data_IF_250976890087
#
_entry.id   IF_250976890087
#
_cell.length_a   1.000
_cell.length_b   1.000
_cell.length_c   1.000
_cell.angle_alpha   90.00
_cell.angle_beta   90.00
_cell.angle_gamma   90.00
#
_symmetry.space_group_name_H-M   'P 1'
#
loop_
_entity.id
_entity.type
_entity.pdbx_description
1 polymer ?
#
# COMPACT_ATOMS: atom_id res chain seq x y z
N UNK A 1 -20.64 -83.33 21.11
CA UNK A 1 -20.97 -84.20 19.37
C UNK A 1 -20.75 -82.90 18.11
N UNK A 2 -19.42 -83.23 17.54
CA UNK A 2 -19.39 -82.58 16.29
C UNK A 2 -20.62 -82.90 15.58
N UNK A 3 -20.59 -83.13 13.86
CA UNK A 3 -20.00 -82.37 12.99
C UNK A 3 -20.55 -81.23 12.52
N UNK A 4 -20.28 -80.74 11.16
CA UNK A 4 -20.50 -80.69 9.67
C UNK A 4 -19.77 -79.95 8.79
N UNK A 5 -19.16 -80.37 8.17
CA UNK A 5 -18.94 -80.07 6.52
C UNK A 5 -19.56 -78.84 5.82
N UNK A 6 -19.36 -78.19 5.57
CA UNK A 6 -19.84 -77.61 4.04
C UNK A 6 -19.09 -77.06 2.87
N UNK A 7 -19.13 -77.28 1.84
CA UNK A 7 -18.29 -77.60 0.76
C UNK A 7 -17.86 -76.01 -0.03
N UNK A 8 -16.90 -76.31 -0.30
CA UNK A 8 -16.49 -74.52 -1.57
C UNK A 8 -16.94 -74.43 -2.53
N UNK A 9 -17.64 -73.52 -3.39
CA UNK A 9 -17.97 -73.31 -4.81
C UNK A 9 -16.79 -72.90 -5.34
N UNK A 10 -16.81 -73.72 -6.49
CA UNK A 10 -15.77 -73.34 -7.40
C UNK A 10 -15.68 -72.48 -8.10
N UNK A 11 -14.13 -71.96 -8.39
CA UNK A 11 -14.19 -71.05 -9.23
C UNK A 11 -14.34 -71.08 -10.96
N UNK A 12 -15.56 -69.94 -11.04
CA UNK A 12 -15.65 -69.93 -12.77
C UNK A 12 -14.66 -68.97 -13.20
N UNK A 13 -13.86 -69.55 -14.16
CA UNK A 13 -12.71 -68.66 -15.34
C UNK A 13 -13.83 -68.10 -15.62
N UNK A 14 -13.30 -66.27 -15.99
CA UNK A 14 -13.58 -65.44 -16.97
C UNK A 14 -13.25 -65.59 -17.91
N UNK A 15 -13.85 -65.57 -19.36
CA UNK A 15 -13.15 -65.36 -20.88
C UNK A 15 -12.49 -63.89 -21.08
N UNK A 16 -11.25 -64.21 -21.47
CA UNK A 16 -10.10 -63.44 -21.73
C UNK A 16 -10.81 -62.09 -22.61
N UNK A 17 -10.30 -61.38 -22.07
CA UNK A 17 -11.02 -59.29 -23.15
C UNK A 17 -9.85 -59.42 -24.04
N UNK A 18 -9.95 -58.87 -25.17
CA UNK A 18 -9.37 -58.52 -26.13
C UNK A 18 -8.67 -57.32 -25.76
N UNK A 19 -7.12 -57.31 -25.63
CA UNK A 19 -6.31 -55.92 -25.79
C UNK A 19 -6.66 -55.22 -26.92
N UNK A 20 -6.93 -54.16 -26.46
CA UNK A 20 -7.20 -53.35 -27.54
C UNK A 20 -5.80 -52.87 -28.08
N UNK A 21 -5.67 -52.67 -29.41
CA UNK A 21 -3.86 -52.41 -30.41
C UNK A 21 -3.45 -51.01 -29.95
N UNK A 22 -2.54 -51.07 -30.01
CA UNK A 22 -1.65 -49.76 -29.78
C UNK A 22 -1.44 -49.00 -30.95
N UNK A 23 -2.53 -47.87 -30.71
CA UNK A 23 -2.65 -47.10 -31.84
C UNK A 23 -1.15 -46.22 -32.20
N UNK A 24 -0.39 -45.92 -33.53
CA UNK A 24 0.25 -45.27 -33.36
C UNK A 24 0.31 -43.47 -33.18
N UNK A 25 1.67 -43.56 -32.29
CA UNK A 25 2.18 -42.16 -31.38
C UNK A 25 1.27 -41.21 -32.55
N UNK A 26 0.94 -40.31 -31.95
CA UNK A 26 0.04 -39.07 -31.88
C UNK A 26 1.57 -37.91 -31.67
N UNK A 27 1.41 -36.64 -32.25
CA UNK A 27 2.71 -36.24 -32.12
C UNK A 27 2.09 -35.37 -30.51
N UNK A 28 2.73 -35.30 -29.85
CA UNK A 28 2.49 -34.93 -28.56
C UNK A 28 2.15 -33.10 -28.99
N UNK A 29 0.83 -32.85 -28.93
CA UNK A 29 1.07 -31.32 -29.48
C UNK A 29 1.33 -30.50 -28.03
N UNK A 30 2.52 -30.42 -28.42
CA UNK A 30 3.33 -28.86 -27.39
C UNK A 30 2.18 -27.74 -27.16
N UNK A 31 1.35 -27.37 -26.05
CA UNK A 31 0.50 -26.22 -25.77
C UNK A 31 1.77 -25.23 -25.70
N UNK A 32 1.81 -24.14 -26.09
CA UNK A 32 2.78 -23.09 -26.05
C UNK A 32 2.36 -22.79 -24.26
N UNK A 33 3.73 -22.80 -24.19
CA UNK A 33 3.13 -21.92 -22.52
C UNK A 33 2.40 -20.89 -22.29
N UNK A 34 1.28 -20.99 -21.74
CA UNK A 34 0.34 -20.06 -21.75
C UNK A 34 0.88 -18.52 -21.31
N UNK A 35 0.70 -17.26 -22.30
CA UNK A 35 1.31 -16.24 -21.93
C UNK A 35 0.58 -16.10 -20.69
N UNK A 36 0.84 -15.20 -19.72
CA UNK A 36 0.71 -14.97 -18.11
C UNK A 36 -0.89 -14.09 -18.82
N UNK A 37 -1.70 -13.97 -18.71
CA UNK A 37 -2.96 -13.22 -18.76
C UNK A 37 -2.49 -12.16 -17.45
N UNK A 38 -2.22 -10.89 -18.24
CA UNK A 38 -2.19 -9.56 -17.79
C UNK A 38 -3.59 -9.65 -16.77
N UNK A 39 -3.91 -9.41 -15.50
CA UNK A 39 -5.09 -9.34 -14.82
C UNK A 39 -5.13 -8.20 -14.53
N UNK A 40 -6.60 -7.76 -14.34
CA UNK A 40 -7.11 -6.37 -14.46
C UNK A 40 -6.32 -5.73 -13.48
N UNK A 41 -5.87 -4.18 -13.07
CA UNK A 41 -4.91 -3.92 -12.41
C UNK A 41 -5.80 -3.95 -10.71
N UNK A 42 -6.99 -3.31 -10.91
CA UNK A 42 -8.32 -3.53 -10.09
C UNK A 42 -8.09 -4.79 -8.99
N UNK A 43 -7.57 -5.83 -9.13
CA UNK A 43 -7.71 -6.99 -8.71
C UNK A 43 -6.49 -6.61 -7.98
N UNK A 44 -5.21 -6.01 -8.09
CA UNK A 44 -4.00 -5.72 -7.21
C UNK A 44 -3.89 -5.38 -5.99
N UNK A 45 -3.17 -6.27 -4.65
CA UNK A 45 -3.38 -5.48 -3.55
C UNK A 45 -2.10 -4.63 -3.39
N UNK A 46 -1.78 -3.55 -2.98
CA UNK A 46 -1.07 -2.34 -2.80
C UNK A 46 -0.38 -3.24 -1.88
N UNK A 47 1.26 -2.88 -1.80
CA UNK A 47 2.20 -3.79 -0.72
C UNK A 47 3.59 -2.41 -1.32
N UNK A 48 3.85 -1.75 0.17
CA UNK A 48 5.10 -0.72 0.06
C UNK A 48 6.27 -1.62 -0.41
N UNK A 49 6.66 -0.87 -1.58
CA UNK A 49 8.55 -1.59 -1.70
C UNK A 49 9.44 -0.66 -1.21
N UNK A 50 10.45 -1.57 -0.33
CA UNK A 50 11.87 -0.74 -0.60
C UNK A 50 12.19 -1.37 -1.46
N UNK A 51 12.82 -0.22 -2.69
CA UNK A 51 13.50 -0.28 -3.90
C UNK A 51 14.99 -0.37 -3.31
N UNK A 52 15.61 -1.37 -3.38
CA UNK A 52 16.81 -1.71 -2.83
C UNK A 52 17.76 -0.47 -3.89
N UNK A 53 17.91 0.36 -3.65
CA UNK A 53 19.21 1.64 -4.74
C UNK A 53 19.94 2.44 -3.30
N UNK A 54 20.90 1.62 -3.32
CA UNK A 54 21.92 2.01 -2.58
C UNK A 54 22.82 3.43 -2.85
N UNK A 55 22.49 3.45 -4.20
CA UNK A 55 22.69 4.67 -4.96
C UNK A 55 21.78 5.79 -5.31
N UNK A 56 20.65 5.65 -5.17
CA UNK A 56 19.27 6.24 -5.75
C UNK A 56 19.22 7.35 -5.89
N UNK A 57 19.32 8.08 -4.01
CA UNK A 57 20.12 10.25 -4.25
C UNK A 57 21.12 10.64 -5.33
N UNK A 58 21.70 9.44 -5.58
CA UNK A 58 23.20 9.78 -6.78
C UNK A 58 22.84 10.16 -8.40
N UNK A 59 21.49 9.50 -8.21
CA UNK A 59 20.95 8.75 -9.54
C UNK A 59 20.00 9.30 -9.50
N UNK A 60 18.94 9.81 -9.41
CA UNK A 60 17.44 10.91 -9.75
C UNK A 60 16.51 9.28 -9.90
N UNK A 61 17.05 8.69 -9.56
CA UNK A 61 16.52 6.60 -9.57
C UNK A 61 15.32 6.79 -8.40
N UNK A 62 15.83 7.69 -7.62
CA UNK A 62 14.33 8.05 -6.38
C UNK A 62 12.71 8.68 -6.91
N UNK A 63 12.94 9.16 -8.23
CA UNK A 63 12.03 9.71 -8.71
C UNK A 63 11.88 9.12 -10.04
N UNK A 64 12.76 8.39 -10.58
CA UNK A 64 12.42 7.47 -11.27
C UNK A 64 11.36 6.00 -10.98
N UNK A 65 11.61 5.80 -9.54
CA UNK A 65 10.77 4.71 -9.11
C UNK A 65 9.34 5.26 -9.18
N UNK A 66 9.02 6.48 -8.40
CA UNK A 66 7.76 6.46 -8.24
C UNK A 66 7.06 7.18 -9.88
N UNK A 67 7.95 7.26 -11.04
CA UNK A 67 7.37 7.17 -12.44
C UNK A 67 7.23 6.24 -12.74
N UNK A 68 7.41 5.00 -12.71
CA UNK A 68 7.65 3.68 -13.14
C UNK A 68 5.99 3.36 -13.14
N UNK A 69 5.63 2.47 -14.12
CA UNK A 69 4.03 2.59 -14.29
C UNK A 69 3.93 1.46 -13.05
N UNK A 70 2.82 1.09 -12.88
CA UNK A 70 2.34 -0.23 -12.39
C UNK A 70 2.79 -1.49 -12.67
N UNK A 71 2.27 -1.40 -14.31
CA UNK A 71 2.48 -2.53 -14.81
C UNK A 71 4.03 -3.31 -14.79
N UNK A 72 4.93 -2.34 -14.52
CA UNK A 72 6.62 -2.86 -14.33
C UNK A 72 6.38 -3.19 -13.07
N UNK A 73 5.66 -2.48 -12.24
CA UNK A 73 5.95 -2.85 -10.49
C UNK A 73 5.94 -4.38 -9.78
N UNK A 74 5.37 -5.34 -10.59
CA UNK A 74 4.59 -6.31 -9.70
C UNK A 74 5.72 -7.27 -10.16
N UNK A 75 6.14 -8.25 -9.38
CA UNK A 75 6.65 -9.61 -9.02
C UNK A 75 5.39 -11.03 -9.76
N UNK A 76 4.14 -10.40 -9.01
CA UNK A 76 3.11 -11.46 -9.17
C UNK A 76 1.94 -10.55 -9.33
N UNK A 77 1.41 -10.81 -11.03
CA UNK A 77 -0.26 -10.70 -11.12
C UNK A 77 -1.47 -9.62 -10.13
N UNK A 78 -1.09 -10.05 -9.08
CA UNK A 78 -1.85 -9.81 -7.74
C UNK A 78 -1.63 -8.75 -6.62
N UNK A 79 0.28 -8.61 -6.85
CA UNK A 79 0.30 -7.70 -6.00
C UNK A 79 1.31 -6.23 -7.08
N UNK A 80 1.12 -5.30 -6.69
CA UNK A 80 1.77 -4.23 -7.20
C UNK A 80 2.79 -3.53 -5.81
N UNK A 81 4.20 -3.10 -6.08
CA UNK A 81 4.69 -2.06 -5.24
C UNK A 81 4.37 -0.92 -5.58
N UNK A 82 3.87 0.26 -4.15
CA UNK A 82 3.85 1.26 -4.37
C UNK A 82 5.11 1.35 -3.35
N UNK A 83 6.04 2.97 -4.26
CA UNK A 83 7.07 3.70 -3.55
C UNK A 83 6.84 4.22 -1.97
N UNK A 84 7.55 4.04 -1.07
CA UNK A 84 7.29 4.66 0.47
C UNK A 84 8.89 5.29 0.13
N UNK A 85 9.29 6.52 0.17
CA UNK A 85 10.35 7.10 0.21
C UNK A 85 10.90 8.18 1.24
N UNK A 86 11.78 8.29 2.04
CA UNK A 86 12.24 9.55 2.79
C UNK A 86 13.38 10.13 2.29
N UNK A 87 13.68 10.89 1.58
CA UNK A 87 14.47 12.04 1.24
C UNK A 87 15.24 12.66 2.36
N UNK A 88 16.41 12.51 2.85
CA UNK A 88 16.79 13.27 4.09
C UNK A 88 17.99 13.99 3.60
N UNK A 89 17.67 15.29 3.87
CA UNK A 89 19.07 16.73 2.86
C UNK A 89 18.59 16.78 1.30
N UNK A 90 19.43 17.23 0.63
CA UNK A 90 19.27 17.43 -0.60
C UNK A 90 20.91 16.87 -1.27
N UNK A 91 21.05 16.42 -2.65
CA UNK A 91 22.23 15.76 -3.33
C UNK A 91 22.92 17.07 -3.37
N UNK A 92 22.49 17.90 -4.28
CA UNK A 92 22.74 19.10 -4.70
C UNK A 92 22.07 20.54 -4.13
N UNK A 93 22.04 21.62 -3.51
CA UNK A 93 21.49 22.62 -2.99
C UNK A 93 21.62 23.44 -4.72
N UNK A 94 22.25 23.55 -5.77
CA UNK A 94 22.10 24.48 -6.87
C UNK A 94 21.08 24.01 -7.82
N UNK A 95 20.85 22.00 -7.93
CA UNK A 95 19.79 21.77 -8.67
C UNK A 95 18.88 21.44 -7.75
N UNK A 96 18.56 21.61 -6.48
CA UNK A 96 17.62 20.81 -6.34
C UNK A 96 15.96 21.06 -6.43
N UNK A 97 16.04 22.11 -6.68
CA UNK A 97 14.99 23.32 -7.06
C UNK A 97 14.45 22.56 -8.44
N UNK A 98 15.48 22.82 -9.47
CA UNK A 98 15.13 22.08 -10.68
C UNK A 98 14.98 20.53 -10.77
N UNK A 99 15.59 20.12 -10.03
CA UNK A 99 15.34 18.49 -10.29
C UNK A 99 13.43 18.33 -9.43
N UNK A 100 13.39 18.71 -8.50
CA UNK A 100 11.62 18.62 -8.10
C UNK A 100 10.99 19.18 -9.21
N UNK A 101 11.36 20.48 -9.58
CA UNK A 101 9.99 20.47 -10.91
C UNK A 101 10.32 20.01 -12.13
N UNK A 102 11.29 19.19 -12.55
CA UNK A 102 11.26 18.41 -14.09
C UNK A 102 10.32 17.03 -13.02
N UNK A 103 11.02 17.00 -11.97
CA UNK A 103 10.22 15.34 -11.16
C UNK A 103 8.59 15.68 -11.77
N UNK A 104 8.19 17.25 -10.88
CA UNK A 104 6.77 17.13 -10.82
C UNK A 104 6.18 17.08 -12.41
N UNK A 105 6.94 18.13 -13.44
CA UNK A 105 6.56 17.67 -14.61
C UNK A 105 6.50 16.24 -15.37
N UNK A 106 7.31 15.74 -15.23
CA UNK A 106 7.46 14.14 -15.43
C UNK A 106 6.18 13.52 -14.98
N UNK A 107 6.37 13.54 -13.55
CA UNK A 107 5.24 13.44 -12.80
C UNK A 107 3.80 13.55 -13.60
N UNK A 108 3.40 14.97 -13.86
CA UNK A 108 2.10 15.75 -14.40
C UNK A 108 1.87 14.75 -15.63
N UNK A 109 2.59 14.23 -16.61
CA UNK A 109 2.56 13.78 -17.92
C UNK A 109 2.07 12.39 -17.70
N UNK A 110 2.45 12.13 -16.61
CA UNK A 110 1.60 10.77 -16.46
C UNK A 110 0.00 10.46 -16.70
N UNK A 111 -0.57 11.48 -15.94
CA UNK A 111 -1.86 11.47 -16.40
C UNK A 111 -2.26 11.23 -14.83
N UNK A 112 -1.39 10.71 -13.73
CA UNK A 112 -1.58 10.48 -12.28
C UNK A 112 -1.83 11.61 -11.26
N UNK A 113 -2.85 11.10 -10.22
CA UNK A 113 -3.38 12.22 -9.22
C UNK A 113 -1.77 12.47 -8.75
N UNK A 114 -1.55 13.52 -7.87
CA UNK A 114 -0.73 14.30 -6.99
C UNK A 114 -1.49 14.98 -5.75
N UNK A 115 -0.82 14.85 -4.60
CA UNK A 115 -1.50 15.97 -3.50
C UNK A 115 0.14 16.28 -2.81
N UNK A 116 0.28 17.43 -2.80
CA UNK A 116 1.73 17.93 -2.17
C UNK A 116 1.29 18.48 -1.08
N UNK A 117 1.95 18.67 -0.01
CA UNK A 117 2.11 19.48 0.97
C UNK A 117 3.22 19.97 1.22
N UNK A 118 3.44 21.04 1.41
CA UNK A 118 4.44 22.03 1.31
C UNK A 118 5.28 22.48 2.64
N UNK A 119 4.68 22.47 3.66
CA UNK A 119 5.50 22.48 5.06
C UNK A 119 4.54 21.91 6.22
N UNK A 120 4.51 20.67 5.99
CA UNK A 120 4.01 19.30 6.37
C UNK A 120 2.57 19.90 6.76
N UNK A 121 1.57 18.41 7.58
CA UNK A 121 0.47 19.06 7.61
C UNK A 121 0.09 19.89 8.56
N UNK A 122 -0.75 20.61 7.88
CA UNK A 122 -1.57 21.59 9.00
C UNK A 122 -2.11 20.68 10.17
N UNK A 123 -2.26 21.56 11.46
CA UNK A 123 -3.34 20.52 12.60
C UNK A 123 -5.25 21.45 12.06
N UNK A 124 -5.38 19.97 11.62
CA UNK A 124 -7.08 20.28 11.78
C UNK A 124 -7.31 21.05 12.41
N UNK A 125 -8.61 22.30 12.02
CA UNK A 125 -9.43 23.26 12.73
C UNK A 125 -10.66 22.70 13.92
N UNK A 126 -10.88 23.25 14.51
CA UNK A 126 -12.07 23.08 15.46
C UNK A 126 -13.28 22.76 14.50
N UNK A 127 -13.67 23.33 13.73
CA UNK A 127 -15.05 23.14 12.43
C UNK A 127 -14.57 21.11 12.20
N UNK A 128 -13.07 21.48 11.44
CA UNK A 128 -13.30 20.38 10.79
C UNK A 128 -13.34 18.96 11.66
N UNK A 129 -12.71 19.44 13.32
CA UNK A 129 -12.96 18.68 14.37
C UNK A 129 -14.43 17.90 14.49
N UNK A 130 -14.95 18.90 14.56
CA UNK A 130 -16.81 19.04 14.86
C UNK A 130 -17.82 18.09 13.88
N UNK A 131 -16.96 17.97 12.81
CA UNK A 131 -17.78 17.30 11.55
C UNK A 131 -17.21 15.20 11.90
N UNK A 132 -16.46 15.08 13.07
CA UNK A 132 -16.12 13.53 13.01
C UNK A 132 -17.03 13.21 14.43
N UNK A 133 -18.08 12.49 14.06
CA UNK A 133 -19.16 12.05 15.02
C UNK A 133 -18.46 11.50 15.71
N UNK A 134 -18.42 11.43 16.64
CA UNK A 134 -17.65 10.58 18.58
C UNK A 134 -18.72 10.86 19.52
N UNK A 135 -18.32 10.10 20.59
CA UNK A 135 -18.99 10.27 21.69
C UNK A 135 -17.87 9.67 23.02
N UNK A 136 -18.45 9.06 24.53
CA UNK A 136 -17.71 8.60 25.40
C UNK A 136 -17.59 7.36 25.00
N UNK A 137 -16.24 7.26 24.75
CA UNK A 137 -15.75 5.52 24.38
C UNK A 137 -15.22 4.89 25.90
N UNK A 138 -15.50 3.65 26.11
CA UNK A 138 -15.09 2.67 27.46
C UNK A 138 -13.90 2.11 27.37
N UNK A 139 -13.51 2.08 25.73
CA UNK A 139 -11.84 0.93 25.37
C UNK A 139 -11.46 1.67 24.01
N UNK A 140 -10.50 1.22 23.34
CA UNK A 140 -9.67 1.85 22.43
C UNK A 140 -9.80 0.96 21.54
N UNK A 141 -11.11 -0.31 21.50
CA UNK A 141 -11.27 -0.73 20.42
C UNK A 141 -12.59 -0.46 20.09
N UNK A 142 -13.63 0.14 20.98
CA UNK A 142 -14.90 0.68 21.14
C UNK A 142 -14.44 1.26 20.53
N UNK A 143 -13.33 2.69 20.35
CA UNK A 143 -12.47 3.83 19.93
C UNK A 143 -12.88 3.94 18.53
N UNK A 144 -11.92 2.82 18.32
CA UNK A 144 -11.23 2.39 16.85
C UNK A 144 -12.48 1.92 16.05
N UNK A 145 -13.13 1.26 15.90
CA UNK A 145 -14.22 0.55 15.49
C UNK A 145 -15.16 1.58 15.19
N UNK A 146 -15.84 2.34 16.37
CA UNK A 146 -16.55 3.70 16.18
C UNK A 146 -16.44 4.71 14.74
N UNK A 147 -15.16 5.22 14.99
CA UNK A 147 -14.09 6.21 15.01
C UNK A 147 -14.39 5.99 12.97
N UNK A 148 -13.44 4.91 12.92
CA UNK A 148 -13.70 4.37 11.82
C UNK A 148 -15.06 4.75 10.68
N UNK A 149 -15.99 4.31 11.38
CA UNK A 149 -17.52 4.94 10.78
C UNK A 149 -17.28 6.41 9.90
N UNK A 150 -16.77 6.97 10.41
CA UNK A 150 -16.77 8.77 9.71
C UNK A 150 -15.52 8.07 8.71
N UNK A 151 -15.14 7.46 8.21
CA UNK A 151 -14.02 7.40 6.96
C UNK A 151 -15.20 7.66 5.61
N UNK A 152 -14.66 8.77 4.61
CA UNK A 152 -15.51 9.32 3.79
C UNK A 152 -15.79 8.06 3.04
N UNK A 153 -16.77 8.08 1.82
CA UNK A 153 -16.64 7.15 1.25
C UNK A 153 -15.99 7.17 -0.53
N UNK A 154 -15.72 6.14 -0.54
CA UNK A 154 -14.78 5.92 -1.91
C UNK A 154 -15.83 4.94 -2.90
N UNK A 155 -15.92 5.16 -3.95
CA UNK A 155 -16.81 4.60 -5.08
C UNK A 155 -16.02 3.43 -5.66
N UNK A 156 -14.89 2.97 -5.59
CA UNK A 156 -14.10 1.94 -5.48
C UNK A 156 -14.37 0.92 -4.24
N UNK A 157 -14.84 -0.11 -3.92
CA UNK A 157 -15.55 -0.87 -3.20
C UNK A 157 -14.07 -1.30 -2.47
N UNK A 158 -13.44 -1.73 -3.17
CA UNK A 158 -11.61 -2.77 -2.65
C UNK A 158 -11.22 -1.52 -2.18
N UNK A 159 -10.97 -0.34 -2.66
CA UNK A 159 -10.13 0.89 -2.11
C UNK A 159 -11.31 1.15 -0.70
N UNK A 160 -12.06 1.22 -0.49
CA UNK A 160 -12.92 1.56 0.83
C UNK A 160 -12.88 0.36 2.02
N UNK A 161 -12.65 -0.94 1.00
CA UNK A 161 -12.10 -1.98 2.30
C UNK A 161 -10.67 -1.69 2.51
N UNK A 162 -9.71 -1.51 1.96
CA UNK A 162 -8.65 -1.52 2.22
C UNK A 162 -8.84 0.04 3.26
N UNK A 163 -9.43 1.00 2.82
CA UNK A 163 -9.31 2.34 4.06
C UNK A 163 -9.19 2.19 5.02
N UNK A 164 -10.71 1.51 5.46
CA UNK A 164 -11.02 0.74 6.73
C UNK A 164 -10.04 -0.03 7.30
N UNK A 165 -8.97 -1.13 6.77
CA UNK A 165 -8.43 -1.62 7.05
C UNK A 165 -7.08 -1.20 7.44
N UNK A 166 -6.67 -0.17 6.80
CA UNK A 166 -5.54 0.49 6.99
C UNK A 166 -5.74 1.52 8.22
N UNK A 167 -6.85 2.38 8.50
CA UNK A 167 -7.65 3.05 9.54
C UNK A 167 -7.39 2.18 10.60
N UNK A 168 -7.99 1.05 10.60
CA UNK A 168 -7.94 0.21 12.04
C UNK A 168 -6.55 -0.42 12.34
N UNK A 169 -5.95 -0.76 11.32
CA UNK A 169 -4.70 -1.06 11.61
C UNK A 169 -3.05 -0.43 12.33
N UNK A 170 -4.08 1.15 11.32
CA UNK A 170 -2.65 2.19 12.29
C UNK A 170 -3.07 2.83 13.56
N UNK A 171 -4.90 3.05 13.58
CA UNK A 171 -5.01 3.10 14.88
C UNK A 171 -4.26 2.14 16.47
N UNK A 172 -4.62 0.58 15.84
CA UNK A 172 -4.09 -0.58 17.00
C UNK A 172 -3.02 -0.54 16.88
N UNK A 173 -2.12 0.06 16.02
CA UNK A 173 -0.48 0.28 16.88
C UNK A 173 -0.17 1.54 17.32
N UNK A 174 -1.32 2.12 17.28
CA UNK A 174 -1.16 4.06 17.79
C UNK A 174 -2.01 3.29 19.10
N UNK A 175 -2.70 2.81 19.40
CA UNK A 175 -3.16 2.25 20.58
C UNK A 175 -2.46 1.24 21.64
N UNK A 176 -1.26 0.85 21.07
CA UNK A 176 -0.28 0.11 22.10
C UNK A 176 0.44 0.82 22.79
N UNK A 177 0.98 2.04 21.64
CA UNK A 177 1.78 3.34 22.21
C UNK A 177 1.38 4.33 23.10
N UNK A 178 -0.14 4.52 22.97
CA UNK A 178 -1.09 5.62 23.58
C UNK A 178 -1.90 4.88 24.78
N UNK A 179 -1.77 4.59 25.48
CA UNK A 179 -2.48 4.02 26.51
C UNK A 179 -3.78 5.07 27.06
N UNK A 180 -3.42 6.24 26.76
CA UNK A 180 -4.61 7.61 27.15
C UNK A 180 -5.40 7.75 26.37
N UNK A 181 -6.64 7.02 26.22
CA UNK A 181 -7.98 7.15 25.75
C UNK A 181 -8.44 8.40 25.01
N UNK A 182 -8.21 9.42 25.62
CA UNK A 182 -8.50 10.94 24.92
C UNK A 182 -7.33 11.36 24.09
N UNK A 183 -6.57 10.99 24.49
CA UNK A 183 -5.21 11.12 23.55
C UNK A 183 -5.23 10.46 21.95
N UNK A 184 -5.72 9.62 22.11
CA UNK A 184 -6.13 8.35 21.24
C UNK A 184 -7.24 8.84 19.83
N UNK A 185 -8.24 9.69 20.66
CA UNK A 185 -9.47 10.04 20.17
C UNK A 185 -8.84 11.18 19.49
N UNK A 186 -7.77 12.12 19.95
CA UNK A 186 -6.97 13.17 19.45
C UNK A 186 -6.64 13.14 18.02
N UNK A 187 -5.88 11.96 18.57
CA UNK A 187 -5.04 11.37 17.24
C UNK A 187 -5.59 10.20 15.98
N UNK A 188 -7.22 10.07 16.42
CA UNK A 188 -7.80 9.74 15.55
C UNK A 188 -8.54 10.79 14.75
N UNK A 189 -9.34 11.30 15.55
CA UNK A 189 -9.50 12.91 14.98
C UNK A 189 -9.05 13.50 13.69
N UNK A 190 -7.44 13.33 14.14
CA UNK A 190 -6.79 14.46 13.03
C UNK A 190 -6.16 13.51 11.65
N UNK A 191 -6.16 11.96 12.21
CA UNK A 191 -6.15 11.91 10.96
C UNK A 191 -7.53 11.34 10.11
N UNK A 192 -7.98 11.24 10.85
CA UNK A 192 -9.47 11.34 10.13
C UNK A 192 -9.71 12.92 9.03
N UNK A 193 -9.72 14.01 9.45
CA UNK A 193 -9.43 15.42 9.26
C UNK A 193 -8.36 15.65 7.75
N UNK A 194 -7.11 14.76 7.98
CA UNK A 194 -6.32 14.66 6.59
C UNK A 194 -6.78 13.90 5.56
N UNK A 195 -7.29 12.55 6.35
CA UNK A 195 -8.55 11.68 4.73
C UNK A 195 -9.37 12.02 4.48
N UNK A 196 -10.25 12.77 5.41
CA UNK A 196 -11.15 14.07 4.28
C UNK A 196 -10.69 14.94 3.26
N UNK A 197 -9.64 15.60 3.85
CA UNK A 197 -8.79 16.65 2.93
C UNK A 197 -8.38 16.22 1.46
N UNK A 198 -7.07 14.96 2.22
CA UNK A 198 -6.96 14.22 0.83
C UNK A 198 -7.42 13.74 -0.10
N UNK A 199 -8.91 12.35 0.41
CA UNK A 199 -9.07 11.41 -0.16
C UNK A 199 -9.54 11.92 -1.77
N UNK A 200 -10.03 13.21 -2.01
CA UNK A 200 -10.60 13.04 -3.11
C UNK A 200 -9.43 14.02 -3.97
N UNK A 201 -8.09 14.29 -3.43
CA UNK A 201 -6.76 14.58 -4.55
C UNK A 201 -6.32 13.55 -4.99
N UNK A 202 -6.45 12.18 -4.15
CA UNK A 202 -5.52 11.10 -4.61
C UNK A 202 -6.43 10.36 -5.72
N UNK A 203 -7.85 10.09 -4.28
CA UNK A 203 -8.55 8.93 -4.94
C UNK A 203 -10.16 9.09 -5.65
N UNK A 204 -10.34 10.07 -6.16
CA UNK A 204 -11.19 10.78 -7.24
C UNK A 204 -11.56 10.03 -8.26
N UNK A 205 -12.24 9.30 -8.56
CA UNK A 205 -12.26 7.95 -9.87
C UNK A 205 -11.17 7.66 -9.69
N UNK A 206 -10.59 6.68 -9.14
CA UNK A 206 -9.83 5.75 -8.64
C UNK A 206 -10.21 4.56 -9.49
N UNK A 207 -9.18 3.91 -10.49
CA UNK A 207 -9.61 2.72 -10.90
C UNK A 207 -8.58 1.71 -10.76
N UNK A 208 -8.07 1.48 -9.83
CA UNK A 208 -6.40 0.87 -10.13
C UNK A 208 -5.31 0.62 -10.43
N UNK A 209 -5.54 0.85 -11.87
CA UNK A 209 -4.63 1.29 -13.11
C UNK A 209 -3.31 2.25 -13.03
N UNK A 210 -3.96 3.24 -11.82
CA UNK A 210 -2.84 4.16 -11.52
C UNK A 210 -2.84 4.37 -10.42
N UNK A 211 -1.64 4.32 -9.30
CA UNK A 211 -1.73 4.95 -8.07
C UNK A 211 -1.23 6.29 -7.96
N UNK A 212 -2.11 7.37 -6.96
CA UNK A 212 -1.51 8.62 -6.65
C UNK A 212 -0.39 8.63 -5.99
N UNK A 213 0.25 9.44 -5.99
CA UNK A 213 1.21 10.34 -5.21
C UNK A 213 0.96 10.88 -4.26
N UNK A 214 1.23 10.94 -3.20
CA UNK A 214 1.56 12.01 -1.88
C UNK A 214 2.84 12.18 -1.69
N UNK A 215 2.86 13.60 -1.57
CA UNK A 215 4.61 14.49 -1.48
C UNK A 215 4.68 15.04 -0.14
N UNK A 216 5.24 15.02 1.05
CA UNK A 216 5.50 15.54 2.02
C UNK A 216 6.62 16.34 2.22
N UNK A 217 6.60 17.70 2.02
CA UNK A 217 7.66 18.52 2.14
C UNK A 217 7.59 19.27 3.34
N UNK A 218 9.38 19.44 3.96
CA UNK A 218 9.43 19.53 5.59
C UNK A 218 9.15 18.00 6.65
N UNK A 219 9.15 17.33 5.87
CA UNK A 219 8.97 15.83 6.70
C UNK A 219 7.86 15.74 7.90
N UNK A 220 7.80 14.87 8.55
CA UNK A 220 6.27 14.54 9.54
C UNK A 220 7.06 15.22 10.79
N UNK A 221 6.60 16.36 11.17
CA UNK A 221 7.27 16.81 12.19
C UNK A 221 6.78 16.84 13.93
N UNK A 222 5.54 15.29 13.51
CA UNK A 222 5.05 15.06 14.77
C UNK A 222 4.53 13.65 14.73
N UNK A 223 4.16 13.05 15.59
CA UNK A 223 3.25 11.61 15.74
C UNK A 223 2.31 11.65 15.19
N UNK A 224 1.36 13.02 15.09
CA UNK A 224 0.11 12.74 14.35
C UNK A 224 0.21 12.81 12.66
N UNK A 225 1.22 13.64 12.20
CA UNK A 225 1.85 13.19 11.06
C UNK A 225 2.55 11.98 10.38
N UNK A 226 3.21 11.30 11.64
CA UNK A 226 3.67 9.80 11.19
C UNK A 226 2.66 9.03 11.02
N UNK A 227 1.38 9.36 11.47
CA UNK A 227 0.11 8.19 11.50
C UNK A 227 -0.58 8.32 10.31
N UNK A 228 -0.68 9.41 9.54
CA UNK A 228 -0.93 9.82 8.37
C UNK A 228 -0.10 9.52 7.60
N UNK A 229 0.89 9.59 7.39
CA UNK A 229 1.70 8.70 6.57
C UNK A 229 2.02 7.17 6.07
N UNK A 230 1.85 6.66 7.56
CA UNK A 230 1.50 5.16 8.05
C UNK A 230 0.49 4.54 7.31
N UNK A 231 -0.84 5.63 7.48
CA UNK A 231 -1.68 5.09 7.45
C UNK A 231 -1.89 4.97 5.42
N UNK A 232 -1.50 6.19 4.90
CA UNK A 232 -1.20 5.45 3.79
C UNK A 232 -0.17 5.29 3.00
N UNK A 233 0.80 4.52 3.44
CA UNK A 233 1.53 3.10 2.93
C UNK A 233 1.25 1.92 3.33
N UNK A 234 -0.38 1.95 4.12
CA UNK A 234 -0.95 0.70 3.81
C UNK A 234 -1.83 0.61 2.32
N UNK A 235 -2.19 1.65 1.67
CA UNK A 235 -2.88 2.20 0.43
C UNK A 235 -2.32 1.85 -0.64
N UNK A 236 -2.71 1.89 -1.93
CA UNK A 236 -1.96 2.07 -3.15
C UNK A 236 -1.67 3.65 -3.87
N UNK A 237 -0.64 3.77 -2.50
CA UNK A 237 -0.05 5.56 -2.79
C UNK A 237 1.49 5.18 -3.03
N UNK A 238 1.64 6.45 -3.98
CA UNK A 238 3.33 6.23 -3.89
C UNK A 238 3.59 7.41 -2.55
N UNK A 239 4.43 7.57 -2.13
CA UNK A 239 4.73 8.30 -0.64
C UNK A 239 6.56 9.14 -1.23
N UNK A 240 6.72 10.16 -1.19
CA UNK A 240 7.35 10.90 -1.60
C UNK A 240 7.76 11.85 0.19
N UNK A 241 8.82 12.03 1.17
CA UNK A 241 8.63 12.67 2.23
C UNK A 241 9.99 13.68 1.81
N UNK A 242 10.16 14.47 1.55
CA UNK A 242 11.28 15.61 1.18
C UNK A 242 11.51 16.36 2.65
N UNK A 243 12.68 15.82 3.49
CA UNK A 243 12.79 16.37 4.99
C UNK A 243 14.22 17.02 3.92
N UNK A 244 14.23 17.93 4.05
CA UNK A 244 15.20 18.19 3.08
C UNK A 244 16.81 19.30 4.15
N UNK A 245 16.24 19.30 5.05
CA UNK A 245 16.23 20.04 6.58
C UNK A 245 16.96 19.30 7.40
N UNK A 246 18.24 18.61 7.65
CA UNK A 246 18.99 17.83 8.75
C UNK A 246 18.64 17.61 9.76
N UNK A 247 19.02 19.38 10.10
CA UNK A 247 18.19 19.72 11.47
C UNK A 247 17.08 19.24 12.02
N UNK A 248 15.87 19.20 11.38
CA UNK A 248 14.72 18.73 11.52
C UNK A 248 14.14 17.58 11.88
N UNK A 249 13.97 17.05 12.73
CA UNK A 249 13.93 15.51 12.81
C UNK A 249 12.63 15.15 12.10
N UNK A 250 12.42 13.97 11.26
CA UNK A 250 11.25 13.00 10.70
C UNK A 250 11.03 11.96 11.78
N UNK A 251 9.89 11.78 12.21
CA UNK A 251 9.01 11.21 13.08
C UNK A 251 9.14 9.81 12.76
N UNK A 252 8.56 9.63 11.59
CA UNK A 252 8.58 8.33 10.96
C UNK A 252 9.25 7.27 10.98
N UNK A 253 8.79 6.31 11.33
CA UNK A 253 9.59 4.85 11.21
C UNK A 253 8.65 3.53 10.89
N UNK A 254 8.97 3.24 9.69
CA UNK A 254 8.78 2.05 9.15
C UNK A 254 9.42 1.08 8.50
N UNK A 255 9.55 -0.46 8.87
CA UNK A 255 10.25 -1.24 8.24
C UNK A 255 10.14 -1.00 6.27
N UNK A 256 9.19 -0.25 6.27
CA UNK A 256 8.59 -0.55 4.57
C UNK A 256 9.55 0.75 4.24
N UNK A 257 9.61 1.36 5.22
CA UNK A 257 10.62 3.14 4.54
C UNK A 257 11.82 2.93 3.89
N UNK A 258 12.19 3.31 2.81
CA UNK A 258 13.54 3.62 2.07
C UNK A 258 13.82 4.52 2.65
N UNK A 259 15.05 4.98 3.36
CA UNK A 259 15.31 6.27 3.73
C UNK A 259 16.72 5.92 2.44
N UNK A 260 16.78 7.58 2.48
CA UNK A 260 17.41 7.96 1.20
C UNK A 260 18.55 9.29 2.01
N UNK A 261 19.92 9.61 1.92
CA UNK A 261 20.37 10.68 2.66
C UNK A 261 21.13 11.67 1.76
N UNK A 262 21.05 12.71 1.56
CA UNK A 262 22.02 13.50 0.93
C UNK A 262 22.63 14.23 1.53
N UNK A 263 23.84 14.74 0.47
CA UNK A 263 25.21 15.89 1.97
C UNK A 263 24.58 16.79 2.42
N UNK A 264 23.74 17.31 1.70
CA UNK A 264 23.70 19.24 2.27
C UNK A 264 22.02 19.43 2.82
N UNK A 265 21.77 20.15 3.99
CA UNK A 265 21.24 20.30 4.27
C UNK A 265 20.19 21.90 3.75
N UNK A 266 19.13 21.87 3.45
CA UNK A 266 18.35 22.97 3.12
C UNK A 266 17.61 23.24 3.54
N UNK A 267 17.68 24.35 4.98
CA UNK A 267 16.53 25.05 5.41
C UNK A 267 15.41 25.40 4.42
N UNK A 268 14.42 24.94 5.42
CA UNK A 268 12.78 25.47 4.67
C UNK A 268 12.43 26.41 5.11
#
# INVERSE_FOLDING_TARGET
>A
PRPVTSAQPMRQTAPAVPRPAIAPNQPMRTTPPAVPQRRDPETYFPKPSRMACTNAWMKEASYEEILTPIAERGDDFRLFYHAFIRLKGVPDKQTYISDLFQFYQKFRSTGRRIAIVDDGLSLPGPEEAAQIRRHLYRSQEELIIDIAGNLPACANVELQRLMQQAFVRTMMAAAKAEPNLNRLLISAVYLLCWIHQYQAALFQGYKGSEIPCFVLMGGCRNQHDALFVQYLAQLPVDILILACDLSRPCTVQSDQLLELTGKDSMPV
#
